data_IF_376177268311
#
_entry.id   IF_376177268311
#
_cell.length_a   1.000
_cell.length_b   1.000
_cell.length_c   1.000
_cell.angle_alpha   90.00
_cell.angle_beta   90.00
_cell.angle_gamma   90.00
#
_symmetry.space_group_name_H-M   'P 1'
#
loop_
_entity.id
_entity.type
_entity.pdbx_description
1 polymer ?
#
# COMPACT_ATOMS: atom_id res chain seq x y z
N UNK A 1 -10.34 -7.95 10.48
CA UNK A 1 -9.18 -7.19 9.40
C UNK A 1 -8.31 -8.06 8.20
N UNK A 2 -8.38 -7.65 7.42
CA UNK A 2 -7.52 -8.36 6.57
C UNK A 2 -6.49 -7.58 6.30
N UNK A 3 -5.15 -8.96 5.90
CA UNK A 3 -4.00 -9.16 5.59
C UNK A 3 -3.83 -8.81 4.36
N UNK A 4 -3.38 -8.25 3.19
CA UNK A 4 -2.70 -7.66 1.87
C UNK A 4 -1.29 -7.69 2.04
N UNK A 5 -1.16 -8.76 0.87
CA UNK A 5 0.03 -9.18 0.92
C UNK A 5 0.57 -8.16 0.24
N UNK A 6 2.35 -7.81 -0.27
CA UNK A 6 2.53 -6.35 -0.60
C UNK A 6 4.31 -7.20 -1.76
N UNK A 7 3.66 -6.76 -3.36
CA UNK A 7 4.72 -7.36 -3.57
C UNK A 7 5.39 -5.77 -4.39
N UNK A 8 6.85 -5.10 -4.18
CA UNK A 8 7.33 -4.14 -4.26
C UNK A 8 8.09 -4.24 -5.76
N UNK A 9 8.08 -3.64 -6.95
CA UNK A 9 8.57 -4.50 -8.21
C UNK A 9 9.30 -3.17 -8.58
N UNK A 10 10.99 -3.48 -9.10
CA UNK A 10 11.51 -2.49 -9.49
C UNK A 10 12.59 -3.76 -10.36
N UNK A 11 12.77 -2.94 -11.72
CA UNK A 11 13.41 -3.76 -12.72
C UNK A 11 12.64 -4.79 -13.59
N UNK A 12 11.09 -5.14 -13.55
CA UNK A 12 10.50 -6.03 -13.82
C UNK A 12 10.75 -7.44 -12.82
N UNK A 13 11.63 -7.06 -11.57
CA UNK A 13 11.32 -8.43 -10.56
C UNK A 13 10.86 -7.98 -8.96
N UNK A 14 10.27 -8.50 -7.97
CA UNK A 14 9.95 -8.29 -7.00
C UNK A 14 11.04 -7.81 -6.05
N UNK A 15 11.14 -6.75 -5.37
CA UNK A 15 12.17 -6.43 -4.27
C UNK A 15 11.60 -6.51 -2.57
N UNK A 16 13.14 -6.35 -1.91
CA UNK A 16 12.70 -6.45 -0.74
C UNK A 16 13.05 -4.73 -0.74
N UNK A 17 11.84 -4.05 0.24
CA UNK A 17 11.79 -2.62 0.63
C UNK A 17 12.38 -2.91 1.89
N UNK A 18 13.64 -1.99 2.36
CA UNK A 18 13.98 -1.36 3.19
C UNK A 18 14.28 0.33 3.82
N UNK A 19 13.36 0.04 4.77
CA UNK A 19 13.57 1.89 5.53
C UNK A 19 13.19 2.98 4.08
N UNK A 20 12.42 2.50 2.97
CA UNK A 20 12.43 3.80 2.08
C UNK A 20 13.72 3.84 1.06
N UNK A 21 14.91 3.24 1.62
CA UNK A 21 16.12 3.38 0.73
C UNK A 21 16.40 2.75 -0.30
N UNK A 22 15.67 2.96 -1.58
CA UNK A 22 15.29 2.21 -2.45
C UNK A 22 16.69 2.06 -3.53
N UNK A 23 18.10 2.34 -3.00
CA UNK A 23 19.33 2.25 -3.79
C UNK A 23 19.73 0.71 -2.69
N UNK A 24 18.93 0.31 -1.57
CA UNK A 24 19.47 -0.68 -0.98
C UNK A 24 18.72 -1.90 -1.28
N UNK A 25 17.68 -2.06 -2.23
CA UNK A 25 16.17 -2.77 -2.14
C UNK A 25 17.60 -3.68 -3.43
N UNK A 26 17.27 -4.80 -3.01
CA UNK A 26 17.54 -6.16 -3.75
C UNK A 26 16.28 -7.20 -4.32
N UNK A 27 16.18 -8.06 -5.14
CA UNK A 27 15.55 -8.80 -5.20
C UNK A 27 15.15 -9.80 -4.04
N UNK A 28 13.73 -10.12 -4.14
CA UNK A 28 13.53 -10.77 -2.74
C UNK A 28 14.44 -12.66 -2.70
N UNK A 29 14.49 -12.64 -1.69
CA UNK A 29 14.80 -14.02 -1.27
C UNK A 29 13.48 -14.49 -0.69
N UNK A 30 12.63 -15.35 -0.74
CA UNK A 30 11.78 -15.83 -0.32
C UNK A 30 11.57 -17.46 -0.25
N UNK A 31 11.08 -18.51 1.76
CA UNK A 31 10.92 -19.31 1.53
C UNK A 31 9.76 -20.13 0.88
N UNK A 32 8.81 -19.32 0.16
CA UNK A 32 8.07 -19.61 -0.42
C UNK A 32 8.47 -20.28 -2.01
N UNK A 33 8.97 -19.66 -2.15
CA UNK A 33 9.56 -20.01 -3.83
C UNK A 33 11.31 -19.50 -4.30
N UNK A 34 12.08 -20.20 -4.71
CA UNK A 34 13.01 -19.43 -5.75
C UNK A 34 12.91 -18.24 -6.74
N UNK A 35 11.98 -17.70 -6.98
CA UNK A 35 12.04 -17.17 -7.64
C UNK A 35 11.95 -15.44 -7.26
N UNK A 36 12.06 -14.17 -7.79
CA UNK A 36 11.59 -13.46 -7.43
C UNK A 36 10.68 -12.28 -8.76
N UNK A 37 10.38 -13.31 -9.69
CA UNK A 37 9.53 -12.75 -10.60
C UNK A 37 7.65 -12.38 -10.24
N UNK A 38 7.40 -11.68 -10.01
CA UNK A 38 5.73 -11.26 -9.75
C UNK A 38 5.00 -12.03 -9.32
N UNK A 39 4.68 -12.71 -10.86
CA UNK A 39 3.38 -14.26 -10.97
C UNK A 39 4.19 -14.83 -10.20
N UNK A 40 5.28 -15.54 -10.44
CA UNK A 40 6.23 -16.65 -9.34
C UNK A 40 5.71 -16.33 -7.57
N UNK A 41 5.99 -14.93 -7.36
CA UNK A 41 5.51 -14.78 -5.73
C UNK A 41 3.95 -14.46 -5.37
N UNK A 42 3.54 -14.22 -6.57
CA UNK A 42 1.87 -13.99 -6.50
C UNK A 42 1.31 -15.25 -6.22
N UNK A 43 1.62 -16.37 -6.94
CA UNK A 43 1.09 -17.68 -7.09
C UNK A 43 1.69 -18.67 -5.66
N UNK A 44 2.85 -18.15 -5.07
CA UNK A 44 3.58 -19.01 -3.66
C UNK A 44 2.35 -18.42 -2.69
N UNK A 45 2.43 -16.94 -2.54
CA UNK A 45 1.13 -16.19 -1.60
C UNK A 45 -0.45 -16.64 -1.89
N UNK A 46 -1.06 -17.46 -3.20
CA UNK A 46 -1.93 -18.02 -3.39
C UNK A 46 -2.00 -19.57 -2.64
N UNK A 47 -1.01 -19.63 -3.09
CA UNK A 47 -1.04 -21.68 -2.77
C UNK A 47 -0.83 -21.69 -0.97
N UNK A 48 -0.24 -20.81 -0.64
CA UNK A 48 0.13 -20.93 1.04
C UNK A 48 -0.88 -20.11 1.76
N UNK A 49 -1.01 -19.32 1.14
CA UNK A 49 -2.45 -18.50 2.17
C UNK A 49 -3.45 -18.11 1.63
N UNK A 50 -3.81 -18.63 0.65
CA UNK A 50 -5.10 -18.39 0.04
C UNK A 50 -5.25 -16.58 -0.37
N UNK A 51 -4.45 -15.98 -0.61
CA UNK A 51 -4.63 -15.09 -1.14
C UNK A 51 -4.96 -14.39 -2.98
N UNK A 52 -5.85 -13.56 -2.48
CA UNK A 52 -6.54 -13.28 -4.15
C UNK A 52 -6.26 -12.07 -4.16
N UNK A 53 -6.00 -11.30 -3.54
CA UNK A 53 -5.90 -9.37 -3.53
C UNK A 53 -3.96 -9.38 -3.29
N UNK A 54 -3.64 -8.42 -3.98
CA UNK A 54 -2.29 -8.15 -3.83
C UNK A 54 -1.79 -6.26 -3.56
N UNK A 55 -1.24 -5.77 -2.83
CA UNK A 55 -0.64 -4.78 -3.40
C UNK A 55 0.51 -4.67 -4.22
N UNK A 56 0.56 -4.00 -5.44
CA UNK A 56 1.43 -3.58 -5.93
C UNK A 56 2.04 -2.28 -6.13
N UNK A 57 3.29 -2.21 -5.27
CA UNK A 57 4.06 -1.20 -5.31
C UNK A 57 4.75 -1.44 -6.48
N UNK A 58 4.90 -0.26 -7.60
CA UNK A 58 5.50 -0.60 -8.98
C UNK A 58 6.53 0.66 -8.53
N UNK A 59 7.93 0.41 -8.36
CA UNK A 59 8.71 1.78 -8.28
C UNK A 59 9.48 2.21 -9.17
N UNK A 60 9.19 1.44 -10.70
CA UNK A 60 9.94 2.20 -11.87
C UNK A 60 8.66 3.39 -12.09
N UNK A 61 7.49 2.99 -11.85
CA UNK A 61 6.15 4.24 -12.35
C UNK A 61 6.80 5.38 -11.59
N UNK A 62 6.04 4.70 -10.23
CA UNK A 62 6.89 5.92 -8.78
C UNK A 62 8.23 6.61 -8.83
N UNK A 63 9.58 6.44 -9.32
CA UNK A 63 10.22 6.84 -9.60
C UNK A 63 10.68 7.97 -10.88
N UNK A 64 10.15 7.03 -11.84
CA UNK A 64 10.31 7.13 -13.46
C UNK A 64 9.56 7.67 -14.11
N UNK A 65 8.10 7.28 -13.86
CA UNK A 65 6.32 7.35 -14.25
C UNK A 65 6.73 6.09 -15.91
N UNK A 66 7.27 4.99 -15.32
CA UNK A 66 7.02 4.00 -16.43
C UNK A 66 6.39 2.51 -15.99
N UNK A 67 4.97 2.55 -15.87
CA UNK A 67 4.18 1.96 -15.29
C UNK A 67 4.34 0.31 -16.09
N UNK A 68 4.28 -0.75 -15.06
CA UNK A 68 4.72 -2.11 -15.53
C UNK A 68 3.35 -2.85 -15.98
N UNK A 69 2.83 -2.33 -17.22
CA UNK A 69 1.85 -3.02 -17.55
C UNK A 69 1.32 -4.29 -18.03
N UNK A 70 2.71 -4.84 -18.67
CA UNK A 70 2.85 -6.29 -18.83
C UNK A 70 2.77 -7.28 -17.50
N UNK A 71 3.52 -6.73 -16.37
CA UNK A 71 3.11 -7.54 -15.23
C UNK A 71 1.81 -6.99 -14.54
N UNK A 72 0.96 -5.88 -14.66
CA UNK A 72 -0.10 -5.86 -13.95
C UNK A 72 -1.29 -6.49 -15.04
N UNK A 73 -1.01 -6.98 -16.40
CA UNK A 73 -2.26 -7.79 -17.11
C UNK A 73 -1.93 -9.19 -16.75
N UNK A 74 -0.51 -9.95 -16.69
CA UNK A 74 -0.19 -11.22 -16.39
C UNK A 74 -0.65 -11.52 -15.07
N UNK A 75 -0.35 -10.58 -13.51
CA UNK A 75 -1.19 -10.87 -12.46
C UNK A 75 -3.00 -11.00 -12.87
N UNK A 76 -3.24 -9.79 -13.37
CA UNK A 76 -4.80 -9.78 -13.18
C UNK A 76 -5.08 -11.19 -13.94
N UNK A 77 -4.42 -11.44 -15.14
CA UNK A 77 -5.11 -12.49 -15.90
C UNK A 77 -5.03 -13.86 -15.24
N UNK A 78 -4.01 -14.32 -13.94
CA UNK A 78 -3.81 -14.96 -13.18
C UNK A 78 -5.25 -15.28 -11.81
N UNK A 79 -6.32 -13.95 -12.43
CA UNK A 79 -7.28 -13.87 -11.37
C UNK A 79 -6.93 -13.09 -10.34
N UNK A 80 -5.89 -12.57 -9.94
CA UNK A 80 -5.99 -11.62 -8.62
C UNK A 80 -6.21 -9.93 -8.98
N UNK A 81 -6.54 -9.93 -7.88
CA UNK A 81 -7.34 -8.42 -7.26
C UNK A 81 -6.60 -7.71 -7.11
N UNK A 82 -5.96 -6.44 -7.65
CA UNK A 82 -4.67 -5.15 -7.85
C UNK A 82 -4.98 -4.35 -6.93
N UNK A 83 -4.51 -3.90 -6.16
CA UNK A 83 -4.14 -2.79 -5.49
C UNK A 83 -2.84 -1.97 -6.16
N UNK A 84 -2.90 -0.88 -7.31
CA UNK A 84 -1.85 -0.81 -7.79
C UNK A 84 -1.41 0.79 -7.06
N UNK A 85 -0.44 0.76 -6.75
CA UNK A 85 0.57 2.41 -6.49
C UNK A 85 1.50 2.23 -7.50
N UNK A 86 1.60 3.37 -8.56
CA UNK A 86 2.34 3.51 -9.45
C UNK A 86 2.66 5.21 -10.00
N UNK A 87 2.57 5.47 -8.18
CA UNK A 87 3.12 7.03 -8.28
C UNK A 87 2.26 7.85 -9.08
N UNK A 88 0.61 7.70 -8.89
CA UNK A 88 -0.34 9.03 -9.72
C UNK A 88 0.05 10.08 -9.59
N UNK A 89 0.05 10.94 -10.51
CA UNK A 89 0.05 12.29 -10.99
C UNK A 89 -1.11 13.02 -11.31
N UNK A 90 -1.86 12.22 -12.17
CA UNK A 90 -2.81 12.78 -12.86
C UNK A 90 -4.66 12.01 -13.07
N UNK A 91 -5.13 12.49 -12.64
CA UNK A 91 -6.44 11.61 -13.47
C UNK A 91 -6.39 10.35 -14.77
N UNK A 92 -5.74 11.15 -15.73
CA UNK A 92 -5.25 10.37 -16.55
C UNK A 92 -4.34 9.30 -16.47
N UNK A 93 -3.23 9.58 -15.47
CA UNK A 93 -2.87 7.52 -15.32
C UNK A 93 -3.93 7.18 -14.26
N UNK A 94 -4.55 7.59 -13.56
CA UNK A 94 -5.80 6.63 -12.88
C UNK A 94 -6.06 5.70 -13.48
N UNK A 95 -6.87 6.71 -14.92
CA UNK A 95 -7.82 6.21 -15.82
C UNK A 95 -7.10 4.99 -16.53
N UNK A 96 -5.96 5.33 -17.15
CA UNK A 96 -4.90 3.90 -17.66
C UNK A 96 -4.47 2.60 -16.85
N UNK A 97 -4.39 3.30 -15.40
CA UNK A 97 -4.13 2.07 -14.45
C UNK A 97 -5.45 1.15 -14.51
N UNK A 98 -6.76 1.74 -14.28
CA UNK A 98 -8.00 1.03 -14.03
C UNK A 98 -7.83 0.27 -15.68
N UNK A 99 -7.85 0.74 -16.69
CA UNK A 99 -7.82 0.30 -17.83
C UNK A 99 -6.72 -1.04 -18.10
N UNK A 100 -6.02 -0.92 -17.31
CA UNK A 100 -4.72 -1.98 -17.26
C UNK A 100 -5.48 -3.27 -16.41
N UNK A 101 -6.55 -2.86 -15.65
CA UNK A 101 -7.06 -4.18 -14.73
C UNK A 101 -6.91 -3.85 -13.27
N UNK A 102 -6.69 -2.66 -12.71
CA UNK A 102 -6.35 -2.64 -11.27
C UNK A 102 -7.91 -2.25 -10.61
N UNK A 103 -8.03 -3.07 -9.44
CA UNK A 103 -9.26 -3.22 -8.93
C UNK A 103 -9.44 -1.59 -8.24
N UNK A 104 -8.32 -1.28 -7.62
CA UNK A 104 -8.58 -0.08 -7.17
C UNK A 104 -7.12 0.56 -7.41
N UNK A 105 -6.87 1.63 -7.45
CA UNK A 105 -5.76 2.86 -7.56
C UNK A 105 -5.20 3.53 -6.40
N UNK A 106 -4.11 3.19 -6.33
CA UNK A 106 -3.10 3.73 -4.93
C UNK A 106 -3.00 5.38 -5.69
N UNK A 107 -3.20 6.49 -4.60
CA UNK A 107 -2.89 7.79 -4.52
C UNK A 107 -1.90 8.14 -3.58
N UNK A 108 -0.50 7.96 -3.83
CA UNK A 108 0.29 8.04 -3.04
C UNK A 108 0.34 10.19 -2.85
N UNK A 109 0.72 10.31 -1.53
CA UNK A 109 1.16 11.86 -0.91
C UNK A 109 2.55 11.86 -1.28
N UNK A 110 3.33 10.88 -1.88
CA UNK A 110 4.92 11.29 -2.58
C UNK A 110 4.63 11.91 -3.90
N UNK A 111 3.63 11.75 -4.34
CA UNK A 111 3.21 12.24 -6.11
C UNK A 111 2.18 12.80 -6.48
N UNK A 112 1.05 12.95 -5.91
CA UNK A 112 -0.18 13.80 -5.99
C UNK A 112 -0.28 15.46 -5.77
N UNK A 113 -0.11 15.96 -6.27
CA UNK A 113 0.01 17.62 -6.47
C UNK A 113 -1.23 17.94 -5.45
N UNK A 114 -2.11 17.70 -5.02
CA UNK A 114 -3.68 19.08 -4.51
C UNK A 114 -4.96 18.24 -4.17
N UNK A 115 -5.50 18.65 -3.25
CA UNK A 115 -6.65 18.34 -2.85
C UNK A 115 -7.92 18.39 -4.18
N UNK A 116 -7.76 19.59 -4.59
CA UNK A 116 -8.84 20.29 -5.82
C UNK A 116 -8.34 19.28 -6.59
N UNK A 117 -7.45 18.35 -7.25
CA UNK A 117 -7.46 17.44 -8.45
C UNK A 117 -7.83 16.40 -7.31
N UNK A 118 -7.64 15.91 -6.17
CA UNK A 118 -7.75 14.86 -5.77
C UNK A 118 -9.63 14.86 -5.94
N UNK A 119 -10.27 15.54 -5.47
CA UNK A 119 -11.93 15.88 -5.76
C UNK A 119 -12.21 15.22 -6.94
N UNK A 120 -11.62 16.36 -7.72
CA UNK A 120 -12.29 15.85 -9.12
C UNK A 120 -12.28 14.71 -9.57
N UNK A 121 -10.83 14.20 -8.97
CA UNK A 121 -10.46 12.51 -9.70
C UNK A 121 -11.64 11.70 -9.11
N UNK A 122 -12.13 11.82 -7.68
CA UNK A 122 -12.83 11.09 -6.94
C UNK A 122 -14.24 10.95 -7.75
N UNK A 123 -14.76 12.44 -8.66
CA UNK A 123 -16.09 12.82 -8.59
C UNK A 123 -16.17 12.05 -9.91
N UNK A 124 -14.81 12.01 -10.70
CA UNK A 124 -15.23 11.34 -11.91
C UNK A 124 -14.91 9.61 -12.48
N UNK A 125 -14.12 9.01 -11.12
CA UNK A 125 -13.35 7.90 -10.73
C UNK A 125 -14.39 6.86 -10.09
N UNK A 126 -14.60 7.68 -8.75
CA UNK A 126 -15.38 6.98 -8.07
C UNK A 126 -14.68 6.97 -6.81
N UNK A 127 -14.80 7.12 -5.31
CA UNK A 127 -14.39 7.00 -4.19
C UNK A 127 -13.81 5.76 -3.90
N UNK A 128 -14.78 4.53 -4.19
CA UNK A 128 -14.67 3.33 -3.79
C UNK A 128 -13.32 2.38 -5.09
N UNK A 129 -13.10 3.15 -5.80
CA UNK A 129 -11.90 2.86 -6.45
C UNK A 129 -10.54 3.50 -6.33
N UNK A 130 -10.53 4.44 -5.34
CA UNK A 130 -9.52 5.03 -4.83
C UNK A 130 -9.20 4.52 -3.52
N UNK A 131 -7.80 4.37 -3.00
CA UNK A 131 -7.10 4.24 -1.61
C UNK A 131 -6.21 5.71 -1.58
N UNK A 132 -6.24 6.61 -0.89
CA UNK A 132 -5.32 7.43 -0.75
C UNK A 132 -4.22 6.91 0.48
N UNK A 133 -2.59 6.85 0.11
CA UNK A 133 -1.66 6.65 1.11
C UNK A 133 -1.03 7.94 1.48
N UNK A 134 -1.19 8.10 2.67
CA UNK A 134 -1.01 9.22 3.60
C UNK A 134 0.79 8.40 4.12
N UNK A 135 1.78 9.18 2.93
CA UNK A 135 3.34 8.24 3.06
C UNK A 135 3.80 9.68 3.79
N UNK A 136 4.53 8.65 5.45
CA UNK A 136 5.31 8.81 6.38
C UNK A 136 6.97 8.89 6.07
N UNK A 137 7.45 9.82 6.81
CA UNK A 137 8.85 9.19 7.14
C UNK A 137 9.23 9.79 8.29
N UNK A 138 9.64 8.37 9.27
CA UNK A 138 9.72 9.14 10.74
C UNK A 138 8.73 9.61 11.66
N UNK A 139 7.16 9.62 11.25
CA UNK A 139 5.88 9.92 11.34
C UNK A 139 5.42 11.25 11.41
N UNK A 140 6.68 11.99 10.20
CA UNK A 140 6.57 13.05 9.36
C UNK A 140 6.10 12.82 8.00
N UNK A 141 4.72 13.75 7.51
CA UNK A 141 4.60 13.51 5.73
C UNK A 141 5.67 14.03 5.49
N UNK A 142 6.11 12.63 3.81
CA UNK A 142 7.35 12.92 3.04
C UNK A 142 7.30 14.48 2.38
N UNK A 143 5.88 14.44 1.73
CA UNK A 143 5.58 15.79 1.24
C UNK A 143 3.83 16.27 1.69
N UNK A 144 3.63 17.38 1.32
CA UNK A 144 2.25 18.10 1.70
C UNK A 144 1.84 18.48 0.40
N UNK A 145 0.43 18.57 -0.22
CA UNK A 145 -0.24 18.68 -1.08
C UNK A 145 -0.11 20.21 -1.30
N UNK A 146 -0.47 20.83 -2.38
CA UNK A 146 0.10 22.29 -2.46
C UNK A 146 -0.91 23.36 -2.49
N UNK A 147 -2.13 22.81 -1.71
CA UNK A 147 -3.16 23.47 -1.28
C UNK A 147 -3.11 23.16 0.50
N UNK A 148 -2.27 22.40 1.05
CA UNK A 148 -2.59 21.84 2.33
C UNK A 148 -1.10 23.00 3.09
N UNK A 149 -1.94 23.64 4.31
CA UNK A 149 -0.97 24.68 5.01
C UNK A 149 0.11 23.99 5.90
N UNK A 150 -0.79 22.71 6.70
CA UNK A 150 0.21 21.57 7.48
C UNK A 150 0.54 20.67 6.81
N UNK A 151 1.41 20.49 8.09
CA UNK A 151 2.79 19.91 8.67
C UNK A 151 2.43 18.70 9.28
N UNK A 152 1.08 18.70 9.87
CA UNK A 152 0.53 17.58 10.43
C UNK A 152 0.39 16.88 9.69
N UNK A 153 0.47 15.18 10.15
CA UNK A 153 -0.03 14.05 9.18
C UNK A 153 -1.46 14.18 9.59
N UNK A 154 -2.01 13.93 10.36
CA UNK A 154 -3.30 14.41 10.97
C UNK A 154 -4.23 15.02 10.35
N UNK A 155 -4.08 16.00 10.18
CA UNK A 155 -4.41 17.65 9.53
C UNK A 155 -4.66 16.91 7.61
N UNK A 156 -3.41 16.43 7.59
CA UNK A 156 -3.45 16.38 5.54
C UNK A 156 -4.49 14.93 5.88
N UNK A 157 -4.50 14.04 6.38
CA UNK A 157 -5.48 12.83 6.43
C UNK A 157 -7.04 13.13 6.50
N UNK A 158 -7.00 14.22 7.59
CA UNK A 158 -8.69 14.91 7.81
C UNK A 158 -8.92 15.56 6.45
N UNK A 159 -7.67 16.34 5.62
CA UNK A 159 -8.61 17.04 4.73
C UNK A 159 -8.68 16.43 3.55
N UNK A 160 -8.20 14.98 3.53
CA UNK A 160 -8.04 14.16 2.33
C UNK A 160 -9.24 13.69 2.56
N UNK A 161 -9.65 12.96 3.70
CA UNK A 161 -11.29 12.33 3.77
C UNK A 161 -12.03 13.99 4.07
N UNK A 162 -11.96 14.47 3.88
CA UNK A 162 -12.99 15.57 3.72
C UNK A 162 -13.27 15.85 2.10
N UNK A 163 -12.35 15.43 1.50
CA UNK A 163 -12.62 15.73 0.24
C UNK A 163 -13.27 14.33 -0.62
N UNK A 164 -13.30 13.71 0.29
CA UNK A 164 -14.49 12.20 -0.11
C UNK A 164 -13.91 10.77 -0.11
N UNK A 165 -12.45 10.65 0.23
CA UNK A 165 -11.40 9.71 0.77
C UNK A 165 -12.34 8.65 1.37
N UNK A 166 -12.37 7.41 1.26
CA UNK A 166 -13.04 6.17 1.54
C UNK A 166 -12.09 5.26 2.37
N UNK A 167 -10.78 5.08 1.72
CA UNK A 167 -10.05 4.22 2.22
C UNK A 167 -8.53 4.89 2.23
N UNK A 168 -7.46 5.01 3.26
CA UNK A 168 -7.05 5.17 3.79
C UNK A 168 -5.94 4.25 3.51
N UNK A 169 -4.63 4.67 3.63
CA UNK A 169 -3.25 3.55 4.16
C UNK A 169 -2.74 4.80 4.92
N UNK A 170 -2.29 4.24 6.22
CA UNK A 170 -1.04 4.79 6.98
C UNK A 170 0.10 4.11 6.90
N UNK A 171 1.25 4.87 5.89
CA UNK A 171 2.38 4.30 5.87
C UNK A 171 3.73 4.88 6.38
N UNK A 172 4.51 4.42 7.02
CA UNK A 172 5.83 5.02 7.82
C UNK A 172 7.03 4.35 7.01
N UNK A 173 7.54 4.86 6.13
CA UNK A 173 8.34 4.00 4.97
C UNK A 173 9.65 3.99 5.90
N UNK A 174 9.99 4.42 6.97
CA UNK A 174 11.29 4.39 7.73
C UNK A 174 11.18 3.11 8.40
N UNK A 175 9.46 2.58 8.87
CA UNK A 175 9.35 1.21 9.31
C UNK A 175 9.50 0.05 8.74
N UNK A 176 9.64 0.49 6.82
CA UNK A 176 8.97 -0.98 5.86
C UNK A 176 10.82 -1.99 6.02
N UNK A 177 10.39 -2.92 6.08
CA UNK A 177 11.21 -4.12 6.45
C UNK A 177 12.91 -4.08 7.16
N UNK A 178 12.08 -3.36 8.44
CA UNK A 178 12.80 -3.01 9.57
C UNK A 178 12.53 -3.97 10.49
N UNK A 179 11.76 -4.50 10.55
CA UNK A 179 10.97 -5.36 11.53
C UNK A 179 10.47 -4.66 12.67
N UNK A 180 10.23 -3.59 13.00
CA UNK A 180 10.08 -2.57 13.97
C UNK A 180 8.77 -2.60 14.59
N UNK A 181 7.86 -3.05 14.22
CA UNK A 181 6.07 -3.54 14.62
C UNK A 181 5.52 -2.20 13.88
N UNK A 182 4.19 -2.38 14.40
CA UNK A 182 3.14 -1.34 13.55
C UNK A 182 3.80 0.12 14.21
N UNK A 183 4.10 1.12 13.30
CA UNK A 183 4.27 2.90 14.26
C UNK A 183 3.49 3.50 13.80
N UNK A 184 2.73 3.56 13.15
CA UNK A 184 1.68 4.04 12.31
C UNK A 184 0.17 4.14 13.58
N UNK A 185 0.12 3.38 14.37
CA UNK A 185 -1.54 3.20 15.37
C UNK A 185 -2.02 4.24 16.00
N UNK A 186 -0.77 5.21 16.43
CA UNK A 186 -1.70 6.06 16.77
C UNK A 186 -2.52 7.42 16.00
N UNK A 187 -1.40 7.96 15.24
CA UNK A 187 -2.44 8.84 13.54
C UNK A 187 -3.36 7.85 13.35
N UNK A 188 -3.34 6.47 13.12
CA UNK A 188 -5.07 5.63 12.58
C UNK A 188 -5.96 5.35 13.45
N UNK A 189 -5.88 5.79 15.27
CA UNK A 189 -6.60 6.10 15.97
C UNK A 189 -7.11 7.29 15.76
N UNK A 190 -6.19 8.02 15.78
CA UNK A 190 -6.97 9.67 15.55
C UNK A 190 -7.90 9.63 14.50
N UNK A 191 -7.40 9.34 12.99
CA UNK A 191 -8.08 9.65 12.11
C UNK A 191 -9.40 8.60 12.12
N UNK A 192 -9.56 7.70 12.82
CA UNK A 192 -10.64 6.66 12.82
C UNK A 192 -11.60 7.48 13.84
N UNK A 193 -10.92 8.17 15.12
CA UNK A 193 -11.82 9.05 15.64
C UNK A 193 -12.53 9.89 15.04
N UNK A 194 -12.10 10.59 14.12
CA UNK A 194 -12.50 11.96 13.04
C UNK A 194 -13.69 10.85 12.07
N UNK A 195 -13.05 10.37 11.72
CA UNK A 195 -14.37 9.41 10.72
C UNK A 195 -14.24 7.95 11.07
N UNK A 196 -15.51 7.78 11.75
CA UNK A 196 -15.35 6.26 12.34
C UNK A 196 -15.83 5.19 10.93
N UNK A 197 -16.20 5.69 9.46
CA UNK A 197 -16.60 4.48 8.64
C UNK A 197 -15.18 4.87 7.70
N UNK A 198 -14.14 5.70 8.27
CA UNK A 198 -13.53 5.32 7.20
C UNK A 198 -12.52 3.99 7.05
N UNK A 199 -12.07 3.45 6.55
CA UNK A 199 -11.89 1.95 6.20
C UNK A 199 -9.78 2.52 6.14
N UNK A 200 -9.19 1.81 7.38
CA UNK A 200 -7.94 2.17 7.09
C UNK A 200 -7.06 0.97 7.30
N UNK A 201 -6.01 1.24 6.27
CA UNK A 201 -5.30 0.07 5.90
C UNK A 201 -3.99 0.44 6.67
N UNK A 202 -3.04 -0.10 7.42
CA UNK A 202 -1.40 0.29 7.56
C UNK A 202 -0.39 -1.17 7.22
N UNK A 203 0.36 -0.27 7.31
CA UNK A 203 1.78 -1.25 6.75
C UNK A 203 3.21 -0.46 7.31
N UNK A 204 4.06 -1.28 7.11
CA UNK A 204 5.48 -1.30 7.66
C UNK A 204 5.68 -1.52 9.20
N UNK A 205 6.59 -2.32 9.22
CA UNK A 205 7.36 -3.21 10.20
C UNK A 205 6.42 -4.21 10.83
N UNK A 206 5.06 -4.64 10.05
CA UNK A 206 4.34 -5.75 10.74
C UNK A 206 5.44 -7.08 10.73
N UNK A 207 5.43 -7.38 11.61
CA UNK A 207 6.91 -9.05 11.57
C UNK A 207 6.30 -10.46 12.72
N UNK A 208 4.99 -10.33 12.86
CA UNK A 208 4.85 -11.51 13.87
C UNK A 208 2.84 -10.86 13.56
N UNK A 209 2.31 -12.73 13.88
CA UNK A 209 0.65 -12.50 14.80
C UNK A 209 0.69 -11.83 15.99
N UNK A 210 1.29 -11.64 16.69
CA UNK A 210 1.51 -9.95 17.94
C UNK A 210 0.87 -8.81 17.54
N UNK A 211 1.92 -8.64 16.45
CA UNK A 211 1.53 -7.58 15.60
C UNK A 211 0.17 -7.23 15.16
N UNK A 212 -0.55 -8.48 14.54
CA UNK A 212 -1.72 -8.33 13.77
C UNK A 212 -2.89 -8.39 14.46
N UNK A 213 -2.46 -9.48 15.42
CA UNK A 213 -3.36 -8.77 17.13
C UNK A 213 -3.66 -7.38 17.40
N UNK A 214 -2.34 -7.06 17.80
CA UNK A 214 -2.78 -5.44 18.17
C UNK A 214 -3.52 -4.93 17.12
N UNK A 215 -2.98 -5.04 15.65
CA UNK A 215 -3.95 -4.02 14.90
C UNK A 215 -4.84 -4.67 14.53
N UNK A 216 -5.86 -5.61 14.98
CA UNK A 216 -6.85 -5.80 14.94
C UNK A 216 -7.30 -5.54 15.91
N UNK A 217 -7.03 -5.93 17.31
CA UNK A 217 -7.32 -5.17 18.67
C UNK A 217 -8.00 -3.40 18.55
N UNK A 218 -7.06 -2.73 17.81
CA UNK A 218 -7.34 -0.84 17.41
C UNK A 218 -8.00 -1.05 16.12
N UNK A 219 -8.88 -1.97 15.81
CA UNK A 219 -9.89 -1.85 14.58
C UNK A 219 -9.37 -1.70 13.51
N UNK A 220 -8.03 -1.87 13.07
CA UNK A 220 -7.69 -1.47 11.88
C UNK A 220 -8.24 -2.44 10.90
N UNK A 221 -8.70 -1.65 9.35
CA UNK A 221 -9.16 -3.10 8.49
C UNK A 221 -8.37 -3.51 7.77
N UNK A 222 -7.38 -3.09 7.56
CA UNK A 222 -6.01 -3.78 6.36
C UNK A 222 -4.93 -3.79 6.79
N UNK A 223 -4.07 -4.77 6.73
CA UNK A 223 -2.61 -4.91 7.18
C UNK A 223 -1.93 -5.23 5.94
N UNK A 224 -0.91 -4.06 5.46
CA UNK A 224 0.06 -4.39 4.45
C UNK A 224 1.15 -5.26 4.88
N UNK A 225 1.85 -6.46 4.49
CA UNK A 225 2.62 -7.45 4.90
C UNK A 225 3.48 -7.82 3.80
N UNK A 226 4.58 -7.52 3.88
CA UNK A 226 5.76 -8.21 2.75
C UNK A 226 6.73 -9.14 3.26
N UNK A 227 7.54 -8.71 4.46
CA UNK A 227 8.65 -9.53 4.57
C UNK A 227 8.72 -10.74 5.55
N UNK A 228 7.83 -10.52 6.26
CA UNK A 228 7.22 -11.28 7.35
C UNK A 228 6.49 -12.56 6.99
N UNK A 229 5.70 -12.21 5.43
CA UNK A 229 5.42 -13.70 4.78
C UNK A 229 6.73 -14.07 3.82
N UNK A 230 7.38 -13.60 3.20
CA UNK A 230 8.19 -14.71 2.65
C UNK A 230 9.41 -14.88 3.75
N UNK A 231 10.01 -14.62 5.08
CA UNK A 231 10.55 -15.34 6.00
C UNK A 231 10.06 -16.25 6.70
N UNK A 232 8.63 -16.16 7.03
CA UNK A 232 8.38 -17.60 7.75
C UNK A 232 7.22 -16.79 8.79
N UNK A 233 7.49 -15.53 9.49
CA UNK A 233 7.58 -15.39 10.54
C UNK A 233 5.83 -14.85 10.73
N UNK A 234 5.19 -14.97 9.25
CA UNK A 234 4.18 -14.91 9.72
C UNK A 234 2.98 -16.52 8.34
N UNK A 235 2.39 -16.99 9.55
CA UNK A 235 2.22 -18.45 8.74
C UNK A 235 0.52 -18.29 8.20
N UNK A 236 0.28 -19.42 7.41
CA UNK A 236 -1.23 -19.34 7.63
C UNK A 236 -2.08 -19.10 8.73
N UNK A 237 -1.96 -20.30 9.50
CA UNK A 237 -2.42 -20.15 11.05
C UNK A 237 -2.55 -19.31 11.37
N UNK A 238 -1.72 -18.00 11.50
CA UNK A 238 -2.14 -16.79 12.22
C UNK A 238 -2.63 -16.04 11.60
N UNK A 239 -3.44 -16.11 10.42
CA UNK A 239 -4.09 -15.20 9.63
C UNK A 239 -5.67 -15.93 10.02
N UNK A 240 -6.23 -16.61 10.40
CA UNK A 240 -6.98 -17.58 10.78
C UNK A 240 -7.65 -16.82 12.15
N UNK A 241 -6.98 -16.31 13.07
CA UNK A 241 -7.32 -15.90 14.59
C UNK A 241 -7.57 -14.31 14.46
#
# INVERSE_FOLDING_TARGET
MRVIPVIDILNSVVVRGVAGQRAEYRPIESCLCGSAEPLAIANAFRNEFGFSTLYVADLDAIQNAEPNFETYEALQTDGFELLIDAGLRSTFDAENLLMAGAAKIIVGLETWPSLATLEMMLQKIGPERVIFSLDLKNGRPIRKLDDVLSDDPIDIGCAVIECGVRELIVLDLASVGVASGPTTLESCQELKDFARKLRLITGGGVRSSADLATLRAAEIDGALVASALHDGSITPGDLQT
#
